data_IF_427417672137
#
_entry.id   IF_427417672137
#
_cell.length_a   1.000
_cell.length_b   1.000
_cell.length_c   1.000
_cell.angle_alpha   90.00
_cell.angle_beta   90.00
_cell.angle_gamma   90.00
#
_symmetry.space_group_name_H-M   'P 1'
#
loop_
_entity.id
_entity.type
_entity.pdbx_description
1 polymer ?
#
# COMPACT_ATOMS: atom_id res chain seq x y z
N UNK A 1 -39.03 -8.06 18.92
CA UNK A 1 -38.71 -9.16 18.90
C UNK A 1 -36.85 -9.02 18.70
N UNK A 2 -36.27 -9.08 19.95
CA UNK A 2 -34.85 -8.93 19.91
C UNK A 2 -34.65 -10.24 20.17
N UNK A 3 -33.89 -11.06 19.31
CA UNK A 3 -32.90 -12.04 19.32
C UNK A 3 -31.70 -11.81 19.36
N UNK A 4 -30.79 -11.91 20.47
CA UNK A 4 -29.01 -11.82 19.97
C UNK A 4 -28.97 -13.01 19.44
N UNK A 5 -28.49 -13.14 18.34
CA UNK A 5 -26.97 -13.92 17.78
C UNK A 5 -26.32 -13.41 18.11
N UNK A 6 -25.43 -13.06 18.76
CA UNK A 6 -24.08 -13.19 19.12
C UNK A 6 -23.62 -14.96 18.99
N UNK A 7 -22.17 -15.23 18.98
CA UNK A 7 -21.66 -16.12 18.10
C UNK A 7 -21.54 -16.64 16.75
N UNK A 8 -21.20 -16.24 16.11
CA UNK A 8 -19.71 -17.07 16.40
C UNK A 8 -18.53 -16.42 15.49
N UNK A 9 -17.50 -15.98 16.48
CA UNK A 9 -16.17 -15.28 15.49
C UNK A 9 -15.72 -16.43 14.99
N UNK A 10 -15.36 -17.59 15.62
CA UNK A 10 -15.03 -18.78 15.28
C UNK A 10 -15.31 -19.31 13.56
N UNK A 11 -16.68 -18.58 13.01
CA UNK A 11 -16.26 -18.75 11.35
C UNK A 11 -15.88 -17.38 10.43
N UNK A 12 -15.59 -16.23 11.13
CA UNK A 12 -14.66 -15.40 11.00
C UNK A 12 -13.44 -15.66 10.02
N UNK A 13 -12.59 -16.56 11.28
CA UNK A 13 -11.59 -16.75 10.78
C UNK A 13 -11.22 -17.53 9.86
N UNK A 14 -12.12 -18.88 9.60
CA UNK A 14 -12.18 -19.63 8.37
C UNK A 14 -12.27 -18.27 7.07
N UNK A 15 -13.43 -17.66 7.19
CA UNK A 15 -13.63 -17.22 5.98
C UNK A 15 -12.81 -15.82 5.56
N UNK A 16 -12.02 -15.54 6.73
CA UNK A 16 -10.46 -14.66 5.81
C UNK A 16 -9.72 -15.55 5.71
N UNK A 17 -9.18 -16.73 6.28
CA UNK A 17 -8.69 -17.70 6.08
C UNK A 17 -8.51 -18.21 4.84
N UNK A 18 -9.76 -18.51 3.97
CA UNK A 18 -10.14 -18.81 2.65
C UNK A 18 -9.94 -17.29 1.85
N UNK A 19 -10.25 -16.74 2.09
CA UNK A 19 -9.93 -15.65 1.24
C UNK A 19 -8.50 -14.82 1.14
N UNK A 20 -6.90 -15.14 2.02
CA UNK A 20 -6.10 -14.80 2.20
C UNK A 20 -5.78 -16.31 1.00
N UNK A 21 -5.71 -17.42 1.54
CA UNK A 21 -5.55 -18.42 0.42
C UNK A 21 -6.04 -18.64 -1.17
N UNK A 22 -7.39 -17.85 -1.35
CA UNK A 22 -7.79 -17.63 -2.53
C UNK A 22 -6.58 -16.52 -3.07
N UNK A 23 -6.42 -15.31 -2.54
CA UNK A 23 -5.58 -14.41 -2.75
C UNK A 23 -4.36 -15.05 -3.13
N UNK A 24 -3.55 -15.88 -2.22
CA UNK A 24 -2.78 -16.34 -2.49
C UNK A 24 -2.38 -17.05 -3.79
N UNK A 25 -3.47 -17.82 -4.07
CA UNK A 25 -3.51 -18.90 -5.44
C UNK A 25 -4.09 -17.89 -6.64
N UNK A 26 -4.17 -16.72 -6.60
CA UNK A 26 -4.72 -15.89 -7.54
C UNK A 26 -6.18 -16.21 -7.73
N UNK A 27 -7.04 -16.84 -7.14
CA UNK A 27 -8.28 -17.04 -7.39
C UNK A 27 -8.96 -15.79 -6.78
N UNK A 28 -8.81 -14.31 -7.81
CA UNK A 28 -9.33 -13.02 -6.76
C UNK A 28 -11.15 -13.00 -6.67
N UNK A 29 -11.61 -13.62 -7.72
CA UNK A 29 -13.40 -13.57 -7.37
C UNK A 29 -14.11 -14.32 -6.78
N UNK A 30 -12.94 -15.63 -5.89
CA UNK A 30 -13.26 -16.60 -4.83
C UNK A 30 -13.13 -15.81 -3.63
N UNK A 31 -11.83 -15.47 -3.72
CA UNK A 31 -11.60 -14.37 -2.08
C UNK A 31 -12.43 -13.42 -2.05
N UNK A 32 -13.08 -12.69 -2.95
CA UNK A 32 -13.86 -11.47 -2.63
C UNK A 32 -14.82 -11.84 -2.14
N UNK A 33 -15.75 -12.81 -2.20
CA UNK A 33 -16.88 -13.34 -1.57
C UNK A 33 -17.18 -13.52 -0.09
N UNK A 34 -15.59 -13.78 0.43
CA UNK A 34 -15.28 -14.80 1.42
C UNK A 34 -14.94 -13.66 2.51
N UNK A 35 -14.06 -12.34 2.03
CA UNK A 35 -13.69 -11.30 2.69
C UNK A 35 -14.93 -10.25 3.04
N UNK A 36 -16.24 -10.07 1.69
CA UNK A 36 -17.22 -9.29 2.21
C UNK A 36 -18.64 -10.08 2.93
N UNK A 37 -18.08 -11.17 3.67
CA UNK A 37 -18.74 -11.85 4.47
C UNK A 37 -18.31 -11.73 5.86
N UNK A 38 -16.56 -11.42 6.01
CA UNK A 38 -16.28 -10.77 6.80
C UNK A 38 -16.51 -9.31 7.34
N UNK A 39 -16.48 -8.34 6.05
CA UNK A 39 -16.53 -6.84 6.23
C UNK A 39 -18.05 -7.08 6.68
N UNK A 40 -19.32 -7.60 6.25
CA UNK A 40 -21.17 -7.82 6.84
C UNK A 40 -20.71 -7.90 8.94
N UNK A 41 -19.82 -8.29 8.96
CA UNK A 41 -19.91 -8.75 10.17
C UNK A 41 -18.83 -7.50 10.81
N UNK A 42 -17.82 -7.55 10.75
CA UNK A 42 -16.96 -6.55 10.80
C UNK A 42 -16.62 -5.32 10.37
N UNK A 43 -17.44 -4.30 9.87
CA UNK A 43 -16.76 -3.35 8.86
C UNK A 43 -15.81 -2.55 8.56
N UNK A 44 -15.55 -2.36 10.05
CA UNK A 44 -14.00 -1.82 10.27
C UNK A 44 -12.87 -2.55 10.62
N UNK A 45 -12.82 -3.64 10.06
CA UNK A 45 -12.02 -4.97 10.22
C UNK A 45 -10.63 -4.46 9.00
N UNK A 46 -9.67 -4.09 9.60
CA UNK A 46 -8.24 -3.37 8.95
C UNK A 46 -7.76 -4.49 8.15
N UNK A 47 -7.62 -5.38 8.18
CA UNK A 47 -6.97 -6.64 7.33
C UNK A 47 -7.72 -7.43 6.34
N UNK A 48 -9.20 -7.04 6.71
CA UNK A 48 -9.92 -7.66 5.46
C UNK A 48 -10.32 -6.56 4.19
N UNK A 49 -10.22 -4.84 4.91
CA UNK A 49 -10.47 -4.06 3.92
C UNK A 49 -9.13 -3.68 3.07
N UNK A 50 -8.07 -3.84 4.02
CA UNK A 50 -6.48 -3.77 3.38
C UNK A 50 -6.58 -5.02 1.89
N UNK A 51 -7.11 -6.31 2.29
CA UNK A 51 -7.07 -7.27 1.55
C UNK A 51 -7.89 -7.14 0.47
N UNK A 52 -9.20 -6.62 0.66
CA UNK A 52 -9.82 -6.36 -0.42
C UNK A 52 -9.62 -4.98 -1.26
N UNK A 53 -9.06 -4.06 -0.67
CA UNK A 53 -8.49 -3.23 -1.28
C UNK A 53 -7.28 -3.53 -2.45
N UNK A 54 -6.24 -4.88 -1.75
CA UNK A 54 -5.45 -5.10 -2.76
C UNK A 54 -6.20 -6.03 -4.06
N UNK A 55 -7.15 -6.94 -3.56
CA UNK A 55 -8.07 -7.53 -4.78
C UNK A 55 -8.64 -6.40 -5.57
N UNK A 56 -9.48 -5.52 -5.33
CA UNK A 56 -10.11 -4.80 -6.40
C UNK A 56 -9.17 -4.39 -7.10
N UNK A 57 -7.88 -3.76 -6.81
CA UNK A 57 -7.06 -3.28 -7.88
C UNK A 57 -6.32 -4.35 -9.00
N UNK A 58 -6.38 -6.03 -7.67
CA UNK A 58 -5.86 -6.83 -9.10
C UNK A 58 -6.48 -7.28 -10.49
N UNK A 59 -7.99 -7.09 -9.92
CA UNK A 59 -8.93 -7.33 -10.90
C UNK A 59 -9.27 -6.59 -11.60
N UNK A 60 -8.59 -4.71 -11.52
CA UNK A 60 -9.11 -4.04 -12.04
C UNK A 60 -10.00 -2.67 -12.18
N UNK A 61 -10.77 -3.11 -11.06
CA UNK A 61 -11.58 -1.95 -10.12
C UNK A 61 -10.82 -1.14 -9.15
N UNK A 62 -10.35 -0.34 -9.38
CA UNK A 62 -9.40 0.64 -8.61
C UNK A 62 -10.64 1.56 -7.70
N UNK A 63 -11.63 1.67 -8.70
CA UNK A 63 -12.78 2.42 -8.05
C UNK A 63 -12.82 2.02 -6.67
N UNK A 64 -13.64 0.64 -6.40
CA UNK A 64 -13.62 -0.56 -5.16
C UNK A 64 -12.09 -0.49 -4.31
N UNK A 65 -11.06 -0.73 -4.79
CA UNK A 65 -9.74 -0.49 -4.49
C UNK A 65 -9.57 0.33 -3.33
N UNK A 66 -10.07 1.92 -4.04
CA UNK A 66 -9.57 3.28 -3.21
C UNK A 66 -10.61 3.57 -1.91
N UNK A 67 -11.66 2.99 -1.88
CA UNK A 67 -13.02 2.81 -0.97
C UNK A 67 -12.31 1.91 -0.19
N UNK A 68 -11.86 1.25 -0.33
CA UNK A 68 -11.83 0.02 0.96
C UNK A 68 -10.47 0.23 1.83
N UNK A 69 -10.04 0.87 0.57
CA UNK A 69 -8.20 1.34 1.71
C UNK A 69 -8.59 2.62 2.14
N UNK A 70 -9.16 3.63 1.98
CA UNK A 70 -9.81 4.88 2.06
C UNK A 70 -10.66 4.92 3.30
N UNK A 71 -11.59 4.30 3.89
CA UNK A 71 -12.01 3.69 5.02
C UNK A 71 -11.23 3.08 5.81
N UNK A 72 -10.34 1.94 5.51
CA UNK A 72 -8.85 2.37 6.77
C UNK A 72 -8.58 3.72 7.24
N UNK A 73 -8.28 4.99 6.82
CA UNK A 73 -7.90 5.88 6.86
C UNK A 73 -8.51 6.75 7.70
N UNK A 74 -10.39 6.72 8.07
CA UNK A 74 -11.38 7.34 8.42
C UNK A 74 -11.37 6.65 10.16
N UNK A 75 -11.41 5.38 9.96
CA UNK A 75 -11.75 4.76 11.50
C UNK A 75 -10.45 4.29 11.86
N UNK A 76 -8.89 4.51 11.69
CA UNK A 76 -7.93 3.76 11.76
C UNK A 76 -7.19 5.17 11.90
N UNK A 77 -6.46 5.32 13.22
CA UNK A 77 -5.17 6.10 13.45
C UNK A 77 -3.73 6.05 12.35
N UNK A 78 -3.38 6.89 12.02
CA UNK A 78 -2.45 7.36 11.19
C UNK A 78 -1.22 6.10 11.24
N UNK A 79 -1.22 6.43 12.73
CA UNK A 79 -0.10 5.52 13.48
C UNK A 79 0.12 4.28 13.38
N UNK A 80 -1.16 3.52 13.19
CA UNK A 80 -1.13 2.05 13.36
C UNK A 80 -1.50 1.78 11.88
N UNK A 81 -1.95 2.59 10.94
CA UNK A 81 -1.62 2.23 9.30
C UNK A 81 -0.32 1.99 8.81
N UNK A 82 -0.68 0.57 8.29
CA UNK A 82 0.87 0.33 7.65
C UNK A 82 1.32 0.74 6.06
N UNK A 83 2.48 0.91 5.82
CA UNK A 83 3.17 1.38 4.70
C UNK A 83 2.37 1.00 3.15
N UNK A 84 1.71 -0.40 3.61
CA UNK A 84 1.37 -1.18 2.27
C UNK A 84 0.04 -0.25 2.16
N UNK A 85 -0.82 -0.03 3.12
CA UNK A 85 -2.19 0.78 2.56
C UNK A 85 -2.05 2.15 1.78
N UNK A 86 -0.59 2.63 2.58
CA UNK A 86 -0.27 4.07 1.66
C UNK A 86 0.09 3.97 0.28
N UNK A 87 1.11 3.09 0.52
CA UNK A 87 1.27 2.92 -1.03
C UNK A 87 0.45 2.37 -2.10
N UNK A 88 -0.18 1.68 -1.64
CA UNK A 88 -1.21 0.83 -2.97
C UNK A 88 -2.54 2.22 -2.69
N UNK A 89 -3.16 2.62 -1.83
CA UNK A 89 -3.66 4.25 -1.98
C UNK A 89 -3.05 5.37 -2.99
N UNK A 90 -2.10 5.47 -2.34
CA UNK A 90 -0.86 6.54 -3.20
C UNK A 90 -0.80 6.05 -5.33
N UNK A 91 -0.46 4.40 -5.26
CA UNK A 91 -0.45 4.01 -6.81
C UNK A 91 -1.83 4.48 -7.27
N UNK A 92 -2.87 4.16 -6.69
CA UNK A 92 -4.59 4.08 -7.76
C UNK A 92 -4.50 5.78 -7.76
N UNK A 93 -3.71 6.54 -7.14
CA UNK A 93 -4.31 7.97 -7.05
C UNK A 93 -3.32 8.81 -7.77
N UNK A 94 -2.13 8.00 -8.21
CA UNK A 94 -1.44 8.49 -9.33
C UNK A 94 -1.90 9.21 -10.27
N UNK A 95 -2.84 8.89 -11.03
CA UNK A 95 -3.51 9.36 -12.63
C UNK A 95 -3.87 10.11 -11.90
N UNK A 96 -4.90 10.03 -10.85
CA UNK A 96 -6.12 10.70 -11.09
C UNK A 96 -5.59 12.07 -10.31
N UNK A 97 -5.03 12.14 -9.17
CA UNK A 97 -4.47 12.89 -8.25
C UNK A 97 -2.94 12.86 -7.97
N UNK A 98 -2.28 13.15 -8.32
CA UNK A 98 -0.35 13.15 -8.31
C UNK A 98 -0.08 14.04 -6.89
N UNK A 99 -0.79 15.28 -6.38
CA UNK A 99 -0.37 15.84 -5.69
C UNK A 99 -0.47 14.78 -3.98
N UNK A 100 -2.06 14.00 -4.53
CA UNK A 100 -2.44 13.20 -3.11
C UNK A 100 -1.49 12.15 -3.06
N UNK A 101 -1.22 11.53 -4.34
CA UNK A 101 -0.58 10.13 -4.37
C UNK A 101 0.85 10.83 -3.93
N UNK A 102 1.69 11.64 -4.28
CA UNK A 102 2.92 11.94 -3.79
C UNK A 102 2.72 12.22 -2.18
N UNK A 103 1.72 12.72 -1.27
CA UNK A 103 1.71 12.71 0.20
C UNK A 103 1.59 11.51 0.84
N UNK A 104 0.91 10.46 0.09
CA UNK A 104 0.74 9.63 0.33
C UNK A 104 1.94 8.36 0.57
N UNK A 105 2.65 8.33 -0.62
CA UNK A 105 4.04 8.18 -0.80
C UNK A 105 5.09 8.40 0.49
N UNK A 106 5.13 9.63 0.60
CA UNK A 106 5.66 10.24 2.17
C UNK A 106 5.33 9.45 2.91
N UNK A 107 3.98 9.32 3.47
CA UNK A 107 3.24 8.67 4.85
C UNK A 107 3.66 7.47 4.92
N UNK A 108 3.96 6.43 3.50
CA UNK A 108 4.23 5.44 3.40
C UNK A 108 5.98 5.23 3.82
N UNK A 109 6.49 5.87 3.70
CA UNK A 109 7.92 6.55 4.00
C UNK A 109 7.97 6.78 5.51
N UNK A 110 7.59 7.64 6.20
CA UNK A 110 7.33 7.61 7.35
C UNK A 110 7.42 6.79 8.46
N UNK A 111 6.34 5.70 7.98
CA UNK A 111 5.66 4.23 8.33
C UNK A 111 6.81 3.55 8.45
N UNK A 112 7.69 3.02 7.29
CA UNK A 112 9.16 2.60 7.17
C UNK A 112 9.63 2.85 8.07
N UNK A 113 10.07 4.33 8.10
CA UNK A 113 11.40 4.92 9.46
C UNK A 113 11.25 4.91 10.42
N UNK A 114 9.61 4.88 11.15
CA UNK A 114 9.43 4.68 12.33
C UNK A 114 9.62 3.02 12.76
N UNK A 115 9.58 2.17 11.61
CA UNK A 115 9.44 0.55 12.21
C UNK A 115 11.23 0.38 11.88
N UNK A 116 11.66 1.08 11.89
CA UNK A 116 13.44 1.00 11.23
C UNK A 116 13.24 0.02 10.30
N UNK A 117 12.58 0.10 9.57
CA UNK A 117 12.97 -0.98 8.31
C UNK A 117 13.54 -0.07 6.87
N UNK A 118 14.19 -0.65 6.27
CA UNK A 118 15.34 -0.22 5.04
C UNK A 118 14.41 0.49 4.50
N UNK A 119 14.88 1.74 3.65
CA UNK A 119 14.13 2.27 2.76
C UNK A 119 14.04 1.53 1.37
N UNK A 120 12.37 1.59 1.01
CA UNK A 120 11.96 0.79 0.01
C UNK A 120 12.22 1.61 -1.24
N UNK A 121 12.75 0.54 -1.93
CA UNK A 121 13.32 1.39 -3.53
C UNK A 121 12.14 1.97 -3.90
N UNK A 122 10.68 1.11 -4.04
CA UNK A 122 9.69 0.83 -5.10
C UNK A 122 9.06 2.49 -5.05
N UNK A 123 8.78 2.89 -3.37
CA UNK A 123 8.81 3.85 -3.00
C UNK A 123 9.33 5.51 -3.31
N UNK A 124 10.68 5.54 -3.35
CA UNK A 124 11.35 6.48 -3.58
C UNK A 124 11.64 6.80 -5.46
N UNK A 125 11.73 5.78 -5.79
CA UNK A 125 11.41 5.46 -7.06
C UNK A 125 9.88 6.12 -7.82
N UNK A 126 8.87 6.00 -6.85
CA UNK A 126 7.68 6.61 -7.43
C UNK A 126 7.67 8.03 -7.03
N UNK A 127 8.08 8.66 -5.77
CA UNK A 127 8.10 9.40 -5.47
C UNK A 127 8.88 10.56 -6.63
N UNK A 128 10.37 10.10 -6.86
CA UNK A 128 11.18 10.82 -7.97
C UNK A 128 10.20 10.97 -9.05
N UNK A 129 9.50 9.96 -9.57
CA UNK A 129 8.72 10.28 -10.40
C UNK A 129 7.65 11.24 -10.79
N UNK A 130 6.77 11.43 -9.39
CA UNK A 130 5.95 12.18 -9.56
C UNK A 130 6.50 13.93 -9.56
N UNK A 131 7.71 14.01 -8.80
CA UNK A 131 8.52 14.81 -8.69
C UNK A 131 9.24 15.38 -10.14
N UNK A 132 9.37 14.12 -11.02
CA UNK A 132 9.97 14.65 -12.09
C UNK A 132 8.60 15.23 -13.13
N UNK A 133 7.12 14.26 -12.93
CA UNK A 133 6.42 15.02 -13.61
C UNK A 133 5.74 15.88 -13.34
N UNK A 134 5.76 17.04 -12.37
CA UNK A 134 5.78 18.13 -11.24
C UNK A 134 6.85 19.35 -12.11
N UNK A 135 7.88 18.89 -12.76
CA UNK A 135 8.94 19.50 -13.47
C UNK A 135 10.05 19.92 -12.05
N UNK A 136 9.87 18.95 -10.58
CA UNK A 136 10.83 19.41 -9.70
C UNK A 136 12.10 18.57 -9.96
N UNK A 137 12.54 19.07 -10.56
CA UNK A 137 13.68 17.91 -11.59
C UNK A 137 14.84 17.84 -9.94
N UNK A 138 15.50 19.00 -9.36
CA UNK A 138 15.87 19.00 -8.56
C UNK A 138 15.07 17.57 -7.02
N UNK A 139 14.27 18.16 -6.94
CA UNK A 139 13.83 16.77 -5.74
C UNK A 139 13.50 15.53 -6.31
N UNK A 140 13.45 15.20 -7.96
CA UNK A 140 13.82 14.07 -8.81
C UNK A 140 14.53 13.58 -8.61
N UNK A 141 15.45 13.92 -8.80
CA UNK A 141 17.29 13.58 -8.84
C UNK A 141 17.92 13.31 -7.29
N UNK A 142 17.14 14.00 -6.11
CA UNK A 142 17.96 13.42 -5.22
C UNK A 142 16.72 12.01 -4.83
N UNK A 143 15.84 12.04 -5.32
CA UNK A 143 14.71 10.83 -4.91
C UNK A 143 15.34 9.54 -5.41
N UNK A 144 15.89 9.70 -6.72
CA UNK A 144 16.46 8.94 -7.84
C UNK A 144 17.93 8.30 -7.42
N UNK A 145 18.79 9.09 -6.65
CA UNK A 145 19.79 9.23 -5.58
C UNK A 145 19.24 8.13 -4.52
N UNK A 146 18.39 8.20 -3.75
CA UNK A 146 18.26 7.50 -2.78
C UNK A 146 17.91 6.26 -2.96
N UNK A 147 16.81 5.96 -4.22
CA UNK A 147 16.78 4.26 -4.72
C UNK A 147 17.75 4.09 -5.12
N UNK A 148 18.89 4.18 -5.83
CA UNK A 148 19.93 4.07 -6.44
C UNK A 148 20.52 3.02 -4.90
N UNK A 149 21.29 4.25 -3.97
CA UNK A 149 21.68 4.54 -2.49
C UNK A 149 21.11 2.80 -1.80
N UNK A 150 19.55 3.31 -1.95
CA UNK A 150 19.04 1.36 -1.12
C UNK A 150 19.28 0.43 -1.88
N UNK A 151 19.27 0.65 -3.31
CA UNK A 151 19.62 -0.88 -3.90
C UNK A 151 21.59 -1.13 -4.31
N UNK A 152 22.11 -0.48 -3.41
CA UNK A 152 23.63 -0.77 -3.61
C UNK A 152 24.16 -0.24 -4.65
N UNK A 153 23.86 0.99 -5.48
CA UNK A 153 24.60 1.70 -6.37
C UNK A 153 24.36 3.35 -6.14
N UNK A 154 26.16 3.14 -5.82
CA UNK A 154 26.18 4.67 -5.27
C UNK A 154 26.17 5.69 -6.71
N UNK A 155 25.90 6.87 -6.51
CA UNK A 155 25.85 8.16 -6.92
C UNK A 155 26.65 8.87 -6.49
N UNK A 156 27.76 9.15 -7.28
CA UNK A 156 28.18 10.67 -7.03
C UNK A 156 27.55 11.72 -6.68
N UNK A 157 27.32 12.49 -6.19
CA UNK A 157 26.47 13.81 -5.58
C UNK A 157 26.88 14.85 -6.84
N UNK A 158 25.88 15.08 -7.85
CA UNK A 158 26.08 15.66 -8.81
C UNK A 158 26.71 15.64 -9.98
N UNK A 159 27.49 14.17 -10.49
CA UNK A 159 28.30 13.98 -11.64
C UNK A 159 27.92 13.36 -12.91
N UNK A 160 26.34 12.73 -12.08
CA UNK A 160 25.79 11.97 -13.11
C UNK A 160 26.22 10.18 -13.64
N UNK A 161 27.68 10.00 -12.69
CA UNK A 161 27.81 9.37 -13.40
C UNK A 161 27.97 8.09 -12.30
N UNK A 162 27.39 6.41 -12.44
CA UNK A 162 27.14 5.76 -11.38
C UNK A 162 27.80 4.87 -11.20
N UNK A 163 28.76 4.74 -9.83
CA UNK A 163 29.67 3.98 -9.76
C UNK A 163 29.04 2.67 -8.83
N UNK A 164 28.87 2.04 -9.91
CA UNK A 164 28.28 0.07 -8.87
C UNK A 164 29.31 -0.33 -8.48
N UNK A 165 29.23 -0.49 -7.11
CA UNK A 165 29.90 -1.35 -6.38
C UNK A 165 29.28 -2.79 -5.41
N UNK A 166 29.69 -3.90 -6.21
CA UNK A 166 29.05 -5.13 -5.94
C UNK A 166 29.24 -5.17 -4.60
N UNK A 167 28.18 -5.89 -4.41
CA UNK A 167 27.96 -5.98 -2.11
C UNK A 167 28.76 -7.26 -2.25
N UNK A 168 29.97 -7.54 -1.77
CA UNK A 168 30.89 -8.45 -1.07
C UNK A 168 30.15 -8.92 -0.02
#
# INVERSE_FOLDING_TARGET
YNHAVSFWPEFLLPQFGLGQTFTHFSKYSEAIPCLDKVLQTQPNNYEARKLMGFLCSKIGDDEKAIVHLRKITEFETENKIDEEVWMELAQLLEKQNPTRALQLYHKAREVLKRKKQPANTNILNNIASLYQKQGDHSKAIKFYEKALFSCGIQVEPGSGALKVFGKS
#
